data_IF_822282534918
#
_entry.id   IF_822282534918
#
_cell.length_a   1.000
_cell.length_b   1.000
_cell.length_c   1.000
_cell.angle_alpha   90.00
_cell.angle_beta   90.00
_cell.angle_gamma   90.00
#
_symmetry.space_group_name_H-M   'P 1'
#
loop_
_entity.id
_entity.type
_entity.pdbx_description
1 polymer ?
#
# COMPACT_ATOMS: atom_id res chain seq x y z
N UNK A 1 -14.53 4.71 15.24
CA UNK A 1 -14.37 5.92 14.96
C UNK A 1 -13.18 6.82 14.09
N UNK A 2 -13.68 7.47 13.58
CA UNK A 2 -12.64 8.35 12.52
C UNK A 2 -11.83 9.48 13.82
N UNK A 3 -10.51 8.80 14.19
CA UNK A 3 -9.80 10.34 15.07
C UNK A 3 -8.71 10.93 13.46
N UNK A 4 -8.88 12.29 13.66
CA UNK A 4 -8.15 12.69 13.16
C UNK A 4 -6.99 13.73 14.31
N UNK A 5 -6.13 13.02 14.44
CA UNK A 5 -5.21 13.26 15.60
C UNK A 5 -4.54 15.27 15.23
N UNK A 6 -3.96 16.18 16.01
CA UNK A 6 -2.99 17.23 16.09
C UNK A 6 -1.91 17.13 16.52
N UNK A 7 -1.00 17.47 16.06
CA UNK A 7 0.51 17.73 16.66
C UNK A 7 1.19 19.34 16.90
N UNK A 8 1.78 19.83 17.68
CA UNK A 8 3.14 21.09 17.14
C UNK A 8 4.20 21.02 17.15
N UNK A 9 4.41 21.98 15.66
CA UNK A 9 6.15 22.03 15.45
C UNK A 9 5.95 23.17 16.17
N UNK A 10 7.53 23.35 16.70
CA UNK A 10 8.27 24.20 17.44
C UNK A 10 6.96 24.63 18.53
N UNK A 11 6.14 23.93 19.26
CA UNK A 11 5.77 23.93 19.79
C UNK A 11 4.24 25.14 20.10
N UNK A 12 4.16 25.65 19.26
CA UNK A 12 3.09 27.16 18.81
C UNK A 12 2.14 27.04 17.44
N UNK A 13 2.18 26.22 16.54
CA UNK A 13 2.09 26.13 15.42
C UNK A 13 1.19 24.39 15.34
N UNK A 14 -0.40 24.28 15.84
CA UNK A 14 -1.41 23.53 15.48
C UNK A 14 -0.89 22.63 14.04
N UNK A 15 -0.46 21.36 14.02
CA UNK A 15 -1.14 20.89 12.94
C UNK A 15 -1.80 19.40 12.69
N UNK A 16 -3.03 19.72 12.11
CA UNK A 16 -3.77 18.83 12.11
C UNK A 16 -4.04 17.73 10.54
N UNK A 17 -3.43 16.97 11.32
CA UNK A 17 -3.15 15.40 10.18
C UNK A 17 -4.32 15.27 9.44
N UNK A 18 -5.76 15.64 9.83
CA UNK A 18 -7.17 15.77 8.96
C UNK A 18 -6.70 16.91 7.38
N UNK A 19 -5.55 17.90 7.62
CA UNK A 19 -4.86 18.58 5.77
C UNK A 19 -4.26 17.72 5.39
N UNK A 20 -3.60 16.46 5.69
CA UNK A 20 -3.08 15.51 4.99
C UNK A 20 -3.74 14.47 4.33
N UNK A 21 -3.90 14.42 2.81
CA UNK A 21 -4.43 13.89 2.29
C UNK A 21 -4.14 12.42 2.36
N UNK A 22 -3.47 11.83 2.39
CA UNK A 22 -2.69 10.58 2.57
C UNK A 22 -3.03 10.25 3.79
N UNK A 23 -3.11 10.85 4.65
CA UNK A 23 -3.41 10.64 6.52
C UNK A 23 -4.85 10.04 6.79
N UNK A 24 -5.52 11.16 5.64
CA UNK A 24 -7.00 10.94 6.23
C UNK A 24 -7.77 9.65 4.97
N UNK A 25 -6.87 9.41 3.84
CA UNK A 25 -7.32 8.42 3.15
C UNK A 25 -7.09 6.75 4.28
N UNK A 26 -5.58 7.21 5.08
CA UNK A 26 -5.07 5.55 5.84
C UNK A 26 -6.16 5.75 6.66
N UNK A 27 -6.69 6.76 8.06
CA UNK A 27 -7.37 6.65 8.50
C UNK A 27 -9.31 5.97 7.73
N UNK A 28 -9.03 6.47 6.99
CA UNK A 28 -10.80 6.59 6.44
C UNK A 28 -10.63 4.67 6.03
N UNK A 29 -9.46 4.36 5.93
CA UNK A 29 -9.32 2.91 5.26
C UNK A 29 -9.26 2.04 6.59
N UNK A 30 -9.27 2.53 7.97
CA UNK A 30 -9.51 1.65 9.03
C UNK A 30 -10.91 1.46 8.59
N UNK A 31 -11.90 2.84 8.88
CA UNK A 31 -12.99 2.48 8.97
C UNK A 31 -14.12 1.51 7.90
N UNK A 32 -13.67 1.70 6.13
CA UNK A 32 -13.83 0.68 5.25
C UNK A 32 -13.36 -0.97 6.13
N UNK A 33 -12.88 -1.57 6.68
CA UNK A 33 -11.95 -2.32 7.18
C UNK A 33 -13.00 -2.75 8.04
N UNK A 34 -13.41 -2.22 8.88
CA UNK A 34 -13.98 -2.43 9.93
C UNK A 34 -15.19 -2.69 9.73
N UNK A 35 -15.70 -2.25 8.51
CA UNK A 35 -17.06 -2.37 8.13
C UNK A 35 -16.97 -3.75 7.25
N UNK A 36 -16.13 -4.06 6.75
CA UNK A 36 -16.05 -5.52 5.72
C UNK A 36 -15.61 -6.51 6.68
N UNK A 37 -15.11 -6.37 7.56
CA UNK A 37 -13.82 -7.38 8.71
C UNK A 37 -13.79 -6.73 10.19
N UNK A 38 -15.21 -6.93 10.71
CA UNK A 38 -15.22 -6.48 12.29
C UNK A 38 -14.67 -6.93 13.17
N UNK A 39 -14.54 -8.01 13.06
CA UNK A 39 -13.32 -8.95 13.94
C UNK A 39 -11.35 -8.92 14.43
N UNK A 40 -11.60 -7.61 12.48
CA UNK A 40 -10.11 -7.88 12.76
C UNK A 40 -9.24 -6.79 13.66
N UNK A 41 -9.76 -5.79 13.98
CA UNK A 41 -9.51 -5.35 15.64
C UNK A 41 -8.73 -6.14 16.32
N UNK A 42 -7.49 -6.31 15.94
CA UNK A 42 -6.90 -7.32 17.01
C UNK A 42 -5.41 -7.25 16.76
N UNK A 43 -4.69 -7.93 17.92
CA UNK A 43 -2.95 -7.75 17.40
C UNK A 43 -2.39 -9.30 16.49
N UNK A 44 -1.29 -8.64 16.34
CA UNK A 44 -0.18 -9.62 15.29
C UNK A 44 -0.64 -9.39 13.81
N UNK A 45 -0.60 -10.07 13.16
CA UNK A 45 -0.29 -9.80 11.69
C UNK A 45 -1.90 -9.91 11.27
N UNK A 46 -3.18 -9.65 11.81
CA UNK A 46 -3.90 -9.35 11.46
C UNK A 46 -4.87 -7.63 12.25
N UNK A 47 -4.08 -7.38 13.28
CA UNK A 47 -4.18 -5.98 13.30
C UNK A 47 -3.31 -5.31 12.70
N UNK A 48 -1.96 -5.72 12.74
CA UNK A 48 -1.02 -5.19 11.48
C UNK A 48 -1.36 -5.07 9.68
N UNK A 49 -2.26 -6.44 9.88
CA UNK A 49 -3.06 -5.91 8.55
C UNK A 49 -3.83 -4.70 8.28
N UNK A 50 -4.43 -4.47 10.01
CA UNK A 50 -5.21 -3.29 9.79
C UNK A 50 -4.90 -1.84 8.86
N UNK A 51 -3.49 -1.56 9.89
CA UNK A 51 -2.49 -0.55 9.77
C UNK A 51 -1.95 -0.66 8.14
N UNK A 52 -1.67 -1.94 7.28
CA UNK A 52 -1.01 -2.01 6.10
C UNK A 52 -1.99 -1.77 5.41
N UNK A 53 -3.62 -2.07 5.52
CA UNK A 53 -4.64 -1.59 4.59
C UNK A 53 -4.83 -0.17 4.72
N UNK A 54 -4.54 1.06 5.46
CA UNK A 54 -4.43 2.36 5.87
C UNK A 54 -3.53 2.33 4.48
N UNK A 55 -2.30 2.23 4.83
CA UNK A 55 -1.00 2.43 3.93
C UNK A 55 -1.60 2.69 2.57
N UNK A 56 -1.99 0.97 2.36
CA UNK A 56 -2.68 0.79 0.54
C UNK A 56 -3.94 1.55 0.36
N UNK A 57 -4.54 2.37 1.27
CA UNK A 57 -5.86 3.18 0.74
C UNK A 57 -4.77 4.82 0.35
N UNK A 58 -3.93 4.76 1.23
CA UNK A 58 -3.51 5.93 0.91
C UNK A 58 -2.30 6.22 -0.31
N UNK A 59 -2.04 5.25 -0.65
CA UNK A 59 -1.17 4.73 -1.72
C UNK A 59 -2.19 4.96 -3.16
N UNK A 60 -3.17 4.16 -2.96
CA UNK A 60 -4.22 4.51 -4.00
C UNK A 60 -4.77 5.66 -4.14
N UNK A 61 -5.08 6.42 -3.38
CA UNK A 61 -5.03 7.80 -3.01
C UNK A 61 -4.45 8.51 -3.84
N UNK A 62 -3.24 8.70 -3.48
CA UNK A 62 -1.99 9.17 -4.26
C UNK A 62 -1.75 8.35 -5.95
N UNK A 63 -1.68 7.80 -5.60
CA UNK A 63 -2.14 7.40 -7.15
C UNK A 63 -2.91 7.87 -8.07
N UNK A 64 -4.13 8.39 -7.66
CA UNK A 64 -5.00 8.47 -8.19
C UNK A 64 -4.94 10.14 -8.15
N UNK A 65 -4.34 11.10 -7.43
CA UNK A 65 -3.99 12.38 -7.81
C UNK A 65 -2.67 12.27 -8.73
N UNK A 66 -2.00 12.17 -8.66
CA UNK A 66 -0.24 11.78 -9.84
C UNK A 66 -1.54 11.64 -11.12
N UNK A 67 -2.75 10.20 -11.38
CA UNK A 67 -3.20 10.72 -12.65
C UNK A 67 -4.13 11.69 -12.82
N UNK A 68 -4.29 12.77 -12.43
CA UNK A 68 -5.01 14.04 -12.18
C UNK A 68 -4.45 15.06 -12.34
N UNK A 69 -3.39 14.72 -12.13
CA UNK A 69 -2.47 16.33 -12.55
C UNK A 69 -1.40 16.12 -13.43
N UNK A 70 -0.94 14.67 -13.74
CA UNK A 70 -0.70 14.57 -15.74
C UNK A 70 -1.96 14.50 -16.65
N UNK A 71 -2.82 14.96 -16.07
CA UNK A 71 -3.79 15.08 -17.40
C UNK A 71 -4.10 16.82 -17.40
N UNK A 72 -3.94 17.85 -16.50
CA UNK A 72 -3.62 18.64 -16.84
C UNK A 72 -2.57 19.28 -17.17
N UNK A 73 -2.84 20.33 -17.92
CA UNK A 73 -1.53 20.96 -19.24
C UNK A 73 0.11 20.63 -18.53
N UNK A 74 0.90 19.96 -19.26
CA UNK A 74 2.17 20.32 -18.68
C UNK A 74 2.71 21.84 -18.22
N UNK A 75 3.62 21.78 -16.98
CA UNK A 75 3.28 22.69 -16.49
C UNK A 75 4.62 24.23 -17.59
N UNK A 76 4.17 24.86 -17.68
CA UNK A 76 4.71 26.15 -19.00
C UNK A 76 6.08 26.40 -17.77
N UNK A 77 6.49 26.23 -16.99
CA UNK A 77 7.85 26.67 -16.59
C UNK A 77 8.49 25.04 -15.58
N UNK A 78 10.01 25.18 -16.08
CA UNK A 78 10.62 23.78 -15.63
C UNK A 78 10.34 23.82 -13.93
N UNK A 79 9.64 23.92 -13.38
CA UNK A 79 9.48 23.73 -12.02
C UNK A 79 8.59 22.63 -11.34
N UNK A 80 9.42 21.55 -10.88
CA UNK A 80 8.92 20.11 -10.32
C UNK A 80 9.18 19.20 -11.72
N UNK A 81 10.28 18.53 -11.70
CA UNK A 81 10.16 17.25 -12.68
C UNK A 81 9.46 16.42 -12.88
N UNK A 82 8.41 16.29 -14.12
CA UNK A 82 7.25 15.99 -13.72
C UNK A 82 7.41 14.46 -13.62
N UNK A 83 5.75 14.28 -12.74
CA UNK A 83 6.26 12.98 -11.73
C UNK A 83 5.59 11.65 -12.15
N UNK A 84 6.51 11.14 -13.13
CA UNK A 84 5.82 10.49 -14.13
C UNK A 84 6.12 8.70 -13.25
N UNK A 85 5.28 8.14 -13.60
CA UNK A 85 5.12 6.95 -12.46
C UNK A 85 6.10 5.77 -13.21
N UNK A 86 7.25 6.17 -13.99
CA UNK A 86 8.21 5.15 -14.71
C UNK A 86 9.02 4.19 -14.06
N UNK A 87 9.26 4.74 -12.89
CA UNK A 87 9.97 3.48 -12.16
C UNK A 87 9.49 3.76 -10.54
N UNK A 88 8.87 2.74 -10.16
CA UNK A 88 8.12 2.49 -8.50
C UNK A 88 9.00 2.23 -7.53
N UNK A 89 10.28 1.97 -8.14
CA UNK A 89 11.44 1.75 -7.30
C UNK A 89 12.54 2.56 -7.28
N UNK A 90 12.31 3.98 -7.94
CA UNK A 90 13.06 4.67 -7.92
C UNK A 90 13.49 5.65 -6.03
N UNK A 91 14.57 5.76 -5.70
CA UNK A 91 14.77 6.06 -4.42
C UNK A 91 14.22 7.44 -4.23
N UNK A 92 14.06 8.50 -4.99
CA UNK A 92 13.06 9.72 -5.37
C UNK A 92 11.64 9.55 -5.50
N UNK A 93 11.30 8.05 -5.44
CA UNK A 93 9.54 8.19 -5.77
C UNK A 93 8.74 8.46 -4.99
N UNK A 94 7.79 9.49 -4.57
CA UNK A 94 7.00 9.52 -3.32
C UNK A 94 5.92 8.78 -3.03
N UNK A 95 5.48 8.48 -4.02
CA UNK A 95 4.35 7.01 -4.02
C UNK A 95 4.67 6.34 -2.89
N UNK A 96 5.44 5.95 -2.88
CA UNK A 96 6.12 5.13 -1.45
C UNK A 96 6.22 5.50 0.01
N UNK A 97 6.23 6.96 -0.12
CA UNK A 97 6.13 7.65 1.06
C UNK A 97 4.96 7.93 1.67
N UNK A 98 4.20 7.34 2.79
CA UNK A 98 3.27 7.28 3.41
C UNK A 98 3.12 8.37 4.95
N UNK A 99 1.95 9.29 4.98
CA UNK A 99 2.51 9.94 5.73
C UNK A 99 3.34 11.54 5.90
N UNK A 100 3.69 11.76 4.69
CA UNK A 100 4.80 12.80 4.32
C UNK A 100 4.77 14.29 5.18
N UNK A 101 3.51 14.65 4.98
CA UNK A 101 3.48 15.92 6.00
C UNK A 101 3.46 15.65 7.04
N UNK A 102 2.46 14.46 7.85
CA UNK A 102 2.95 13.91 9.45
C UNK A 102 4.43 13.80 9.12
N UNK A 103 5.08 13.23 8.77
CA UNK A 103 6.53 12.67 8.97
C UNK A 103 7.46 14.23 9.05
N UNK A 104 7.50 14.54 8.49
CA UNK A 104 8.25 15.88 7.85
C UNK A 104 7.84 17.30 9.12
N UNK A 105 6.56 16.93 9.36
CA UNK A 105 6.22 17.61 10.62
C UNK A 105 6.59 17.21 11.94
N UNK A 106 6.56 15.93 12.10
CA UNK A 106 6.83 15.49 13.63
C UNK A 106 8.47 15.03 13.64
N UNK A 107 8.93 14.89 12.49
CA UNK A 107 10.06 13.96 12.89
C UNK A 107 10.91 14.61 11.93
N UNK A 108 10.75 15.89 11.47
CA UNK A 108 11.66 16.61 10.14
C UNK A 108 12.86 15.66 9.17
N UNK A 109 11.95 14.99 8.70
CA UNK A 109 11.79 13.77 7.78
C UNK A 109 12.17 13.70 6.49
N UNK A 110 12.10 15.39 6.05
CA UNK A 110 12.13 15.97 4.61
C UNK A 110 12.36 14.81 3.53
N UNK A 111 10.57 14.73 3.70
CA UNK A 111 10.31 13.64 2.30
C UNK A 111 10.07 12.35 2.43
N UNK A 112 10.46 12.16 3.30
CA UNK A 112 10.86 10.31 4.08
C UNK A 112 9.56 9.63 4.12
N UNK A 113 8.41 10.27 4.59
CA UNK A 113 7.46 9.72 4.92
C UNK A 113 7.24 9.53 6.29
N UNK A 114 6.22 9.21 7.27
CA UNK A 114 6.35 8.42 8.10
C UNK A 114 6.69 6.58 7.93
N UNK A 115 6.19 6.22 7.03
CA UNK A 115 6.20 4.70 6.68
C UNK A 115 6.91 4.95 5.08
N UNK A 116 8.08 4.03 4.60
CA UNK A 116 8.03 3.66 3.43
C UNK A 116 8.26 2.18 2.94
N UNK A 117 7.06 2.30 1.82
CA UNK A 117 6.17 0.81 1.51
C UNK A 117 7.47 0.40 0.44
N UNK A 118 8.13 1.38 -0.12
CA UNK A 118 9.58 0.32 -0.46
C UNK A 118 10.34 0.10 0.18
N UNK A 119 10.56 -0.05 1.42
CA UNK A 119 11.50 -0.76 2.22
C UNK A 119 11.29 -1.99 1.80
N UNK A 120 12.45 -3.08 2.62
CA UNK A 120 12.65 -4.29 2.51
C UNK A 120 12.38 -5.44 3.84
N UNK A 121 11.86 -4.68 4.36
CA UNK A 121 11.83 -5.87 5.59
C UNK A 121 11.22 -6.78 5.49
N UNK A 122 11.38 -8.17 6.35
CA UNK A 122 10.61 -9.31 6.31
C UNK A 122 10.33 -9.81 7.62
N UNK A 123 9.16 -10.61 7.73
CA UNK A 123 8.85 -10.92 9.00
C UNK A 123 9.83 -11.63 9.97
N UNK A 124 10.40 -12.10 9.49
CA UNK A 124 11.57 -12.31 10.55
C UNK A 124 12.72 -11.35 11.43
N UNK A 125 12.66 -9.93 10.59
CA UNK A 125 13.03 -8.79 10.90
C UNK A 125 12.37 -7.76 12.24
N UNK A 126 11.00 -8.26 11.96
CA UNK A 126 10.16 -7.11 12.84
C UNK A 126 9.83 -7.77 13.93
N UNK A 127 9.54 -6.47 14.67
CA UNK A 127 8.54 -7.10 16.27
C UNK A 127 7.13 -6.97 16.05
N UNK A 128 6.97 -7.12 17.34
CA UNK A 128 5.41 -7.78 17.06
C UNK A 128 4.37 -6.20 17.94
N UNK A 129 5.06 -5.30 16.98
CA UNK A 129 4.13 -3.85 17.27
C UNK A 129 3.53 -4.16 16.14
N UNK A 130 2.12 -3.43 16.01
CA UNK A 130 1.25 -3.57 14.29
C UNK A 130 1.50 -2.58 13.37
N UNK A 131 2.50 -1.76 13.92
CA UNK A 131 2.69 -0.87 12.87
C UNK A 131 3.99 -1.00 12.10
N UNK A 132 4.63 -1.50 12.69
CA UNK A 132 5.98 -2.16 12.18
C UNK A 132 5.95 -3.08 12.05
N UNK A 133 4.77 -4.57 12.15
CA UNK A 133 4.92 -5.29 11.23
C UNK A 133 3.55 -5.59 10.15
N UNK A 134 3.09 -4.06 10.36
CA UNK A 134 2.26 -3.95 9.03
C UNK A 134 3.08 -3.49 7.51
N UNK A 135 4.39 -3.04 8.23
CA UNK A 135 5.49 -2.29 6.92
C UNK A 135 6.26 -3.95 6.37
N UNK A 136 5.50 -4.98 6.35
CA UNK A 136 6.10 -6.38 5.80
C UNK A 136 4.85 -6.29 5.15
N UNK A 137 3.36 -6.50 5.07
CA UNK A 137 2.77 -6.81 4.10
C UNK A 137 2.01 -5.52 3.72
N UNK A 138 2.53 -4.23 3.91
CA UNK A 138 2.77 -2.78 3.19
C UNK A 138 3.96 -2.89 2.27
N UNK A 139 4.92 -3.41 2.13
CA UNK A 139 5.85 -3.60 1.66
C UNK A 139 5.89 -5.02 0.15
N UNK A 140 5.24 -6.09 0.68
CA UNK A 140 4.84 -7.24 0.20
C UNK A 140 3.85 -6.75 -1.34
N UNK A 141 2.82 -5.62 -0.67
CA UNK A 141 1.76 -5.56 -1.69
C UNK A 141 2.38 -4.21 -2.67
N UNK A 142 3.07 -3.28 -2.37
CA UNK A 142 4.21 -2.31 -2.79
C UNK A 142 4.58 -3.29 -3.99
N UNK A 143 6.07 -3.92 -3.15
CA UNK A 143 6.75 -4.88 -4.58
C UNK A 143 5.73 -5.55 -5.50
N UNK A 144 4.63 -6.12 -5.01
CA UNK A 144 3.37 -6.71 -6.54
C UNK A 144 3.11 -6.00 -7.38
N UNK A 145 2.28 -4.80 -6.77
CA UNK A 145 2.08 -3.50 -7.41
C UNK A 145 3.24 -2.88 -8.50
N UNK A 146 4.66 -2.61 -7.65
CA UNK A 146 5.71 -2.73 -8.87
C UNK A 146 6.03 -3.45 -9.99
N UNK A 147 6.03 -4.65 -9.33
CA UNK A 147 6.17 -5.92 -10.53
C UNK A 147 5.38 -5.77 -11.66
N UNK A 148 4.30 -6.04 -11.20
CA UNK A 148 3.04 -5.90 -12.26
C UNK A 148 3.16 -5.03 -13.23
N UNK A 149 3.23 -3.66 -12.58
CA UNK A 149 3.23 -2.44 -13.34
C UNK A 149 4.24 -2.75 -14.32
N UNK A 150 5.62 -2.64 -14.09
CA UNK A 150 6.91 -3.18 -14.49
C UNK A 150 6.40 -4.01 -15.94
N UNK A 151 5.86 -4.96 -15.37
CA UNK A 151 5.26 -6.27 -16.75
C UNK A 151 4.50 -5.88 -17.37
N UNK A 152 3.61 -4.79 -17.18
CA UNK A 152 2.23 -4.77 -17.78
C UNK A 152 2.62 -2.88 -18.97
N UNK A 153 3.75 -2.42 -18.20
CA UNK A 153 4.42 -1.12 -19.07
C UNK A 153 4.86 -1.47 -20.32
N UNK A 154 4.05 -0.59 -20.75
CA UNK A 154 4.15 -0.19 -22.42
C UNK A 154 3.66 0.89 -23.31
N UNK A 155 5.05 1.86 -23.23
CA UNK A 155 4.59 3.13 -23.54
C UNK A 155 3.74 3.45 -24.67
N UNK A 156 4.46 2.46 -25.67
CA UNK A 156 4.19 2.99 -26.97
C UNK A 156 2.61 2.04 -27.18
N UNK A 157 1.69 1.72 -26.29
CA UNK A 157 0.64 0.74 -26.45
C UNK A 157 -0.01 1.93 -25.36
N UNK A 158 -0.07 2.02 -24.39
CA UNK A 158 -0.38 2.93 -23.18
C UNK A 158 0.74 3.83 -22.42
N UNK A 159 -0.23 4.90 -22.16
CA UNK A 159 0.78 5.66 -21.04
C UNK A 159 0.91 5.22 -19.78
N UNK A 160 2.33 5.51 -19.34
CA UNK A 160 2.44 4.77 -17.74
C UNK A 160 1.20 5.36 -16.72
N UNK A 161 1.00 6.27 -16.63
CA UNK A 161 -0.10 6.56 -15.64
C UNK A 161 -1.23 5.75 -16.13
N UNK A 162 -1.79 5.67 -17.24
CA UNK A 162 -2.92 4.56 -17.37
C UNK A 162 -2.60 3.06 -16.97
N UNK A 163 -1.80 2.94 -17.57
CA UNK A 163 -0.89 2.12 -16.77
C UNK A 163 -1.32 1.76 -15.64
N UNK A 164 -0.57 2.35 -14.48
CA UNK A 164 -0.38 2.29 -13.18
C UNK A 164 -1.66 2.07 -12.94
N UNK A 165 -2.77 3.45 -12.88
CA UNK A 165 -4.34 3.31 -12.96
C UNK A 165 -4.84 2.22 -12.95
N UNK A 166 -4.85 1.48 -14.21
CA UNK A 166 -5.20 0.47 -14.56
C UNK A 166 -4.91 -0.57 -13.40
N UNK A 167 -3.42 -1.00 -13.43
CA UNK A 167 -2.87 -2.21 -12.53
C UNK A 167 -3.51 -1.82 -11.27
N UNK A 168 -2.87 -0.70 -10.76
CA UNK A 168 -4.07 -0.44 -9.60
C UNK A 168 -6.08 -0.75 -8.99
N UNK A 169 -5.97 -0.79 -10.37
CA UNK A 169 -7.91 -0.70 -10.47
C UNK A 169 -7.77 -2.09 -10.24
N UNK A 170 -7.14 -3.07 -10.86
CA UNK A 170 -7.42 -4.55 -10.51
C UNK A 170 -6.69 -5.11 -9.45
N UNK A 171 -5.32 -4.65 -8.86
CA UNK A 171 -5.32 -4.73 -8.00
C UNK A 171 -6.01 -4.80 -6.67
N UNK A 172 -6.89 -3.16 -6.19
CA UNK A 172 -7.42 -3.46 -5.83
C UNK A 172 -8.88 -4.47 -5.38
N UNK A 173 -9.24 -4.21 -6.77
CA UNK A 173 -10.18 -5.60 -6.68
C UNK A 173 -10.16 -6.61 -6.05
N UNK A 174 -8.99 -7.58 -6.49
CA UNK A 174 -8.84 -8.41 -5.99
C UNK A 174 -8.02 -8.51 -4.46
N UNK A 175 -7.59 -7.44 -4.08
CA UNK A 175 -7.61 -7.87 -2.66
C UNK A 175 -8.68 -7.26 -1.92
N UNK A 176 -10.07 -6.48 -2.36
CA UNK A 176 -10.93 -6.77 -1.59
C UNK A 176 -11.74 -8.05 -2.06
N UNK A 177 -11.45 -8.61 -2.96
CA UNK A 177 -12.05 -9.96 -2.97
C UNK A 177 -11.16 -10.91 -1.94
N UNK A 178 -9.94 -10.76 -2.11
CA UNK A 178 -8.88 -11.55 -0.99
C UNK A 178 -9.75 -11.31 0.42
N UNK A 179 -9.49 -10.49 0.87
CA UNK A 179 -9.96 -9.42 2.37
C UNK A 179 -11.57 -10.46 2.43
N UNK A 180 -12.43 -10.45 1.45
CA UNK A 180 -13.86 -11.36 1.57
C UNK A 180 -13.87 -12.40 2.13
N UNK A 181 -12.99 -13.18 1.49
CA UNK A 181 -12.95 -14.53 1.41
C UNK A 181 -11.86 -15.18 2.62
N UNK A 182 -11.47 -14.44 3.24
CA UNK A 182 -10.33 -14.58 4.27
C UNK A 182 -11.51 -14.71 5.33
N UNK A 183 -10.63 -15.51 6.60
CA UNK A 183 -11.19 -16.05 7.94
C UNK A 183 -11.42 -14.32 8.53
N UNK A 184 -12.83 -14.67 9.06
CA UNK A 184 -13.31 -13.65 9.61
C UNK A 184 -12.85 -13.55 10.99
N UNK A 185 -11.92 -14.82 11.97
CA UNK A 185 -11.43 -14.39 12.84
C UNK A 185 -10.14 -14.23 12.53
N UNK A 186 -9.18 -13.38 13.66
CA UNK A 186 -7.58 -12.83 13.71
C UNK A 186 -7.15 -14.67 13.58
N UNK A 187 -6.47 -14.32 12.87
CA UNK A 187 -4.98 -15.42 12.69
C UNK A 187 -3.88 -15.13 12.64
N UNK A 188 -2.53 -15.97 13.32
CA UNK A 188 -1.44 -15.61 13.55
C UNK A 188 -0.68 -15.89 12.13
N UNK A 189 -1.45 -16.14 11.09
CA UNK A 189 -0.69 -15.84 9.39
C UNK A 189 -1.68 -15.64 8.70
N UNK A 190 -2.27 -14.40 9.06
CA UNK A 190 -3.32 -13.67 8.21
C UNK A 190 -2.87 -13.32 7.02
N UNK A 191 -1.04 -12.79 7.41
CA UNK A 191 -0.83 -12.37 6.07
C UNK A 191 -0.84 -13.21 4.91
N UNK A 192 0.05 -14.36 5.38
CA UNK A 192 0.29 -15.53 4.24
C UNK A 192 -1.64 -16.07 4.04
N UNK A 193 -2.61 -16.00 4.47
CA UNK A 193 -4.25 -16.30 3.95
C UNK A 193 -4.28 -15.31 3.33
N UNK A 194 -3.91 -13.69 3.35
CA UNK A 194 -4.58 -12.62 2.30
C UNK A 194 -4.32 -13.33 1.27
N UNK A 195 -2.52 -13.62 1.04
CA UNK A 195 -1.84 -13.40 -0.05
C UNK A 195 -2.06 -14.79 -0.55
N UNK A 196 -2.32 -15.41 -0.33
CA UNK A 196 -3.30 -17.06 -0.85
C UNK A 196 -4.20 -16.69 -1.18
N UNK A 197 -4.92 -16.00 -0.88
CA UNK A 197 -6.38 -15.24 -1.30
C UNK A 197 -6.24 -14.32 -2.18
N UNK A 198 -5.60 -13.61 -2.60
CA UNK A 198 -4.89 -12.34 -3.31
C UNK A 198 -4.41 -13.40 -4.99
N UNK A 199 -3.76 -14.53 -4.29
CA UNK A 199 -3.18 -15.41 -5.75
C UNK A 199 -4.58 -16.03 -6.61
N UNK A 200 -5.61 -16.75 -5.31
CA UNK A 200 -6.31 -17.29 -5.98
C UNK A 200 -7.46 -16.30 -6.44
N UNK A 201 -7.87 -14.84 -6.34
CA UNK A 201 -8.86 -13.83 -6.96
C UNK A 201 -8.08 -13.35 -8.18
N UNK A 202 -6.69 -13.65 -8.07
CA UNK A 202 -6.03 -13.08 -9.58
C UNK A 202 -6.17 -14.16 -10.58
N UNK A 203 -6.41 -15.34 -10.00
CA UNK A 203 -6.66 -16.45 -11.23
C UNK A 203 -8.51 -16.65 -11.79
N UNK A 204 -8.62 -16.51 -10.67
CA UNK A 204 -10.51 -16.40 -10.65
C UNK A 204 -10.71 -14.96 -11.93
N UNK A 205 -9.63 -13.61 -11.85
CA UNK A 205 -9.79 -12.43 -12.32
C UNK A 205 -9.54 -13.45 -13.99
N UNK A 206 -8.28 -13.70 -13.98
CA UNK A 206 -7.93 -14.58 -15.44
C UNK A 206 -8.97 -15.12 -16.36
N UNK A 207 -9.26 -16.09 -15.75
CA UNK A 207 -10.50 -16.61 -15.80
C UNK A 207 -12.34 -15.90 -16.38
N UNK A 208 -12.49 -14.92 -16.10
CA UNK A 208 -13.51 -14.08 -15.77
C UNK A 208 -12.74 -13.41 -16.68
N UNK A 209 -11.93 -12.08 -17.32
CA UNK A 209 -11.49 -11.67 -18.17
C UNK A 209 -10.74 -12.70 -19.72
N UNK A 210 -10.80 -13.74 -19.66
CA UNK A 210 -9.63 -14.32 -20.65
C UNK A 210 -8.92 -14.36 -20.96
N UNK A 211 -7.90 -13.77 -19.93
CA UNK A 211 -7.00 -13.58 -20.25
C UNK A 211 -5.81 -14.20 -19.33
N UNK A 212 -4.38 -14.47 -19.84
CA UNK A 212 -3.36 -14.98 -18.50
C UNK A 212 -2.78 -13.95 -17.74
N UNK A 213 -3.23 -14.41 -16.80
CA UNK A 213 -2.35 -13.63 -15.34
C UNK A 213 -1.39 -14.45 -14.50
N UNK A 214 -0.86 -16.01 -15.15
CA UNK A 214 -0.39 -16.56 -14.50
C UNK A 214 1.54 -15.91 -13.68
N UNK A 215 1.57 -14.77 -14.89
CA UNK A 215 2.74 -13.99 -14.31
C UNK A 215 2.04 -13.33 -13.07
N UNK A 216 1.15 -12.90 -13.38
CA UNK A 216 0.70 -11.86 -11.93
C UNK A 216 0.87 -12.51 -10.47
N UNK A 217 0.30 -14.08 -10.35
CA UNK A 217 0.17 -14.79 -9.64
C UNK A 217 1.83 -15.15 -8.81
N UNK A 218 2.49 -15.56 -9.97
CA UNK A 218 3.94 -15.92 -9.73
C UNK A 218 4.92 -14.76 -9.34
N UNK A 219 4.20 -13.57 -9.29
CA UNK A 219 4.54 -12.44 -8.91
C UNK A 219 4.25 -12.08 -7.20
N UNK A 220 2.88 -12.53 -6.99
CA UNK A 220 2.53 -12.58 -5.36
C UNK A 220 3.00 -13.84 -5.14
N UNK A 221 3.36 -14.95 -5.28
CA UNK A 221 3.80 -16.04 -4.63
C UNK A 221 5.40 -15.71 -4.29
N UNK A 222 6.02 -14.78 -5.23
CA UNK A 222 7.35 -15.00 -5.28
C UNK A 222 7.41 -13.64 -4.34
N UNK A 223 6.82 -12.57 -3.95
CA UNK A 223 7.05 -11.33 -2.68
C UNK A 223 6.52 -11.93 -1.52
N UNK A 224 5.36 -12.89 -1.57
CA UNK A 224 4.83 -13.78 -0.13
C UNK A 224 6.02 -14.14 0.62
N UNK A 225 6.63 -14.84 -0.39
CA UNK A 225 7.76 -16.13 0.08
C UNK A 225 8.84 -15.10 0.88
N UNK A 226 9.66 -13.84 -0.45
CA UNK A 226 10.46 -13.08 0.41
C UNK A 226 10.41 -12.47 1.26
N UNK A 227 8.69 -12.04 1.61
CA UNK A 227 8.55 -10.83 3.00
C UNK A 227 8.37 -12.23 3.80
N UNK A 228 8.59 -13.47 3.92
CA UNK A 228 8.44 -14.13 4.67
C UNK A 228 6.87 -14.17 5.55
N UNK A 229 5.91 -13.66 5.41
CA UNK A 229 4.68 -13.43 5.13
C UNK A 229 3.93 -14.86 6.66
N UNK A 230 4.28 -15.67 5.89
CA UNK A 230 3.63 -17.49 6.98
C UNK A 230 4.33 -17.00 8.76
N UNK A 231 5.51 -16.04 8.57
CA UNK A 231 6.04 -16.26 10.12
C UNK A 231 6.61 -14.86 10.70
N UNK A 232 5.92 -13.59 10.05
CA UNK A 232 5.69 -12.65 9.68
C UNK A 232 5.48 -12.18 11.55
N UNK A 233 6.37 -11.22 12.49
CA UNK A 233 5.91 -11.51 14.21
C UNK A 233 5.75 -12.78 14.92
N UNK A 234 6.58 -13.74 14.38
CA UNK A 234 6.79 -14.77 15.27
C UNK A 234 8.28 -14.24 15.89
N UNK A 235 8.40 -14.25 17.19
CA UNK A 235 9.54 -14.42 18.04
C UNK A 235 10.40 -15.36 17.54
N UNK A 236 11.66 -15.74 16.32
CA UNK A 236 12.69 -16.56 17.36
C UNK A 236 13.16 -16.55 18.17
N UNK A 237 12.77 -17.37 19.12
CA UNK A 237 13.73 -17.67 20.39
C UNK A 237 14.99 -18.31 19.99
#
# INVERSE_FOLDING_TARGET
ALRFFYTFQGGNKPIYLCRSTDVVAHVAGHAFLDTLQPNWQANGQTGAFHEAFGDLCSLFVLISMVSMETKKKPPENNEKKMLTPTNLRAPDNFLSAIGEECGDTLYKNKGKGLRILSNTFKGSEVGSEVHDLSMVFSGFYYDVLADIFALERNPTVRGDTETLMTVGAYLRRVLIIAIRVSSHQPTRTKFQEIATNLDIAIGTLSRKLGVDLTSWRQIVQKHAKARELSIAGRRHF
#
